data_IF_020730239739
#
_entry.id   IF_020730239739
#
_cell.length_a   1.000
_cell.length_b   1.000
_cell.length_c   1.000
_cell.angle_alpha   90.00
_cell.angle_beta   90.00
_cell.angle_gamma   90.00
#
_symmetry.space_group_name_H-M   'P 1'
#
loop_
_entity.id
_entity.type
_entity.pdbx_description
1 polymer ?
#
# COMPACT_ATOMS: atom_id res chain seq x y z
N UNK A 1 -21.82 -11.10 12.28
CA UNK A 1 -21.10 -11.69 10.87
C UNK A 1 -20.00 -12.89 11.92
N UNK A 2 -19.61 -14.30 11.68
CA UNK A 2 -18.87 -14.54 11.73
C UNK A 2 -17.37 -14.13 11.30
N UNK A 3 -16.07 -13.72 12.38
CA UNK A 3 -14.82 -14.05 12.32
C UNK A 3 -14.41 -14.45 10.56
N UNK A 4 -14.80 -15.91 10.56
CA UNK A 4 -14.68 -16.29 9.34
C UNK A 4 -15.31 -15.76 8.25
N UNK A 5 -16.46 -15.65 7.91
CA UNK A 5 -16.90 -14.70 6.84
C UNK A 5 -16.55 -13.11 6.44
N UNK A 6 -15.77 -12.50 7.69
CA UNK A 6 -15.45 -11.26 7.37
C UNK A 6 -13.72 -11.63 6.77
N UNK A 7 -12.94 -12.76 7.35
CA UNK A 7 -11.70 -12.97 7.01
C UNK A 7 -12.04 -13.62 5.49
N UNK A 8 -12.58 -14.06 5.01
CA UNK A 8 -13.25 -14.73 3.77
C UNK A 8 -13.17 -13.49 2.69
N UNK A 9 -14.48 -12.38 3.35
CA UNK A 9 -14.22 -11.01 2.36
C UNK A 9 -13.17 -10.21 2.01
N UNK A 10 -12.37 -9.91 3.25
CA UNK A 10 -11.25 -9.64 3.57
C UNK A 10 -10.01 -10.23 2.24
N UNK A 11 -9.70 -11.40 2.34
CA UNK A 11 -9.29 -12.55 1.51
C UNK A 11 -9.39 -12.20 0.13
N UNK A 12 -10.50 -12.23 -0.20
CA UNK A 12 -11.12 -12.43 -1.30
C UNK A 12 -11.00 -10.96 -2.19
N UNK A 13 -11.34 -9.70 -1.94
CA UNK A 13 -11.24 -8.77 -2.00
C UNK A 13 -9.73 -8.07 -2.61
N UNK A 14 -8.56 -8.81 -1.13
CA UNK A 14 -7.34 -8.67 -1.45
C UNK A 14 -6.89 -9.33 -2.64
N UNK A 15 -6.84 -11.29 -2.96
CA UNK A 15 -6.60 -11.81 -4.14
C UNK A 15 -6.81 -10.31 -5.89
N UNK A 16 -8.42 -10.39 -5.41
CA UNK A 16 -9.20 -9.33 -6.46
C UNK A 16 -8.06 -8.42 -6.82
N UNK A 17 -8.04 -7.87 -5.76
CA UNK A 17 -7.08 -6.09 -6.11
C UNK A 17 -5.44 -6.93 -6.15
N UNK A 18 -4.89 -7.38 -5.75
CA UNK A 18 -3.42 -7.57 -6.28
C UNK A 18 -3.35 -8.53 -7.65
N UNK A 19 -4.84 -8.75 -7.99
CA UNK A 19 -5.23 -9.31 -9.05
C UNK A 19 -4.63 -7.63 -10.34
N UNK A 20 -5.91 -7.24 -9.95
CA UNK A 20 -5.88 -5.93 -10.91
C UNK A 20 -4.41 -5.71 -11.02
N UNK A 21 -3.94 -5.02 -10.22
CA UNK A 21 -2.62 -4.48 -9.58
C UNK A 21 -1.71 -5.12 -10.80
N UNK A 22 -1.83 -6.28 -10.59
CA UNK A 22 -0.54 -6.97 -11.66
C UNK A 22 -0.82 -7.40 -12.87
N UNK A 23 -1.79 -7.17 -12.82
CA UNK A 23 -2.93 -7.80 -14.58
C UNK A 23 -3.48 -6.59 -15.45
N UNK A 24 -3.87 -5.82 -14.62
CA UNK A 24 -4.74 -4.85 -15.02
C UNK A 24 -3.91 -3.21 -15.54
N UNK A 25 -3.06 -2.97 -14.13
CA UNK A 25 -2.43 -1.91 -14.13
C UNK A 25 -1.39 -1.78 -15.49
N UNK A 26 -0.97 -3.08 -16.25
CA UNK A 26 -0.45 -2.78 -17.60
C UNK A 26 -0.60 -1.86 -18.12
N UNK A 27 -1.89 -2.04 -18.31
CA UNK A 27 -2.83 -1.23 -19.51
C UNK A 27 -3.38 0.41 -18.88
N UNK A 28 -3.25 0.46 -17.81
CA UNK A 28 -3.62 1.59 -17.87
C UNK A 28 -3.19 2.82 -18.94
N UNK A 29 -3.94 3.78 -18.63
CA UNK A 29 -3.49 4.78 -20.01
C UNK A 29 -2.45 6.00 -19.24
N UNK A 30 -1.52 6.50 -20.73
CA UNK A 30 -0.30 6.54 -20.67
C UNK A 30 -0.69 8.47 -20.37
N UNK A 31 -1.58 8.84 -20.21
CA UNK A 31 -2.13 10.11 -20.34
C UNK A 31 -1.58 10.73 -19.14
N UNK A 32 -1.36 12.08 -18.72
CA UNK A 32 -0.79 12.91 -17.59
C UNK A 32 -1.84 13.21 -17.04
N UNK A 33 -1.53 12.76 -15.11
CA UNK A 33 -2.56 12.66 -14.32
C UNK A 33 -2.88 14.17 -13.98
N UNK A 34 -3.93 14.20 -13.05
CA UNK A 34 -4.67 15.45 -12.86
C UNK A 34 -3.94 16.33 -12.73
N UNK A 35 -2.64 16.01 -11.63
CA UNK A 35 -1.54 17.11 -11.14
C UNK A 35 -0.66 17.45 -12.85
N UNK A 36 -0.09 16.76 -12.92
CA UNK A 36 0.65 17.09 -14.56
C UNK A 36 -0.09 17.54 -15.40
N UNK A 37 -1.20 17.39 -15.48
CA UNK A 37 -2.10 17.78 -16.54
C UNK A 37 -2.25 19.64 -16.32
N UNK A 38 -2.77 19.92 -14.97
CA UNK A 38 -3.19 21.23 -14.60
C UNK A 38 -1.85 22.01 -14.71
N UNK A 39 -0.44 20.94 -13.97
CA UNK A 39 0.64 21.97 -13.87
C UNK A 39 1.17 22.47 -15.80
N UNK A 40 0.53 21.53 -16.46
CA UNK A 40 0.46 21.86 -18.47
C UNK A 40 0.20 23.09 -18.33
N UNK A 41 -1.42 23.36 -18.57
CA UNK A 41 -2.73 23.85 -18.71
C UNK A 41 -2.30 25.11 -18.17
N UNK A 42 -1.57 24.91 -17.04
CA UNK A 42 -1.32 26.08 -16.00
C UNK A 42 0.29 26.90 -16.62
N UNK A 43 0.74 26.37 -17.03
CA UNK A 43 2.09 26.71 -17.54
C UNK A 43 2.99 27.11 -16.88
N UNK A 44 3.15 25.98 -15.77
CA UNK A 44 4.00 26.45 -14.44
C UNK A 44 4.83 24.50 -14.15
N UNK A 45 4.43 23.39 -15.38
CA UNK A 45 4.93 22.18 -15.11
C UNK A 45 6.75 22.44 -15.10
N UNK A 46 7.47 23.36 -15.51
CA UNK A 46 8.36 23.05 -15.61
C UNK A 46 9.46 23.72 -14.79
N UNK A 47 8.04 24.35 -13.59
CA UNK A 47 9.48 24.51 -12.07
C UNK A 47 9.11 23.44 -11.34
N UNK A 48 8.78 22.40 -11.80
CA UNK A 48 9.09 21.05 -11.00
C UNK A 48 10.29 21.02 -10.70
N UNK A 49 10.99 21.19 -9.30
CA UNK A 49 12.06 20.71 -8.96
C UNK A 49 12.30 19.39 -8.69
N UNK A 50 13.70 18.87 -8.84
CA UNK A 50 13.37 17.22 -8.00
C UNK A 50 13.81 17.28 -6.85
N UNK A 51 13.11 16.19 -6.50
CA UNK A 51 12.93 16.02 -4.77
C UNK A 51 14.01 15.07 -4.48
N UNK A 52 14.34 15.39 -3.21
CA UNK A 52 15.29 14.55 -2.51
C UNK A 52 16.04 13.54 -2.91
N UNK A 53 15.24 12.47 -3.20
CA UNK A 53 15.18 11.14 -3.62
C UNK A 53 15.09 10.57 -5.18
N UNK A 54 15.31 11.60 -5.67
CA UNK A 54 14.91 11.56 -7.55
C UNK A 54 16.36 10.53 -7.98
N UNK A 55 17.39 10.38 -7.49
CA UNK A 55 18.45 9.62 -7.95
C UNK A 55 18.27 8.06 -7.20
N UNK A 56 17.32 8.35 -6.30
CA UNK A 56 17.24 6.95 -5.94
C UNK A 56 17.01 5.81 -6.76
N UNK A 57 17.66 4.40 -6.48
CA UNK A 57 17.39 3.30 -7.52
C UNK A 57 15.40 2.92 -7.51
N UNK A 58 14.94 3.25 -6.95
CA UNK A 58 13.50 3.50 -6.63
C UNK A 58 12.45 4.75 -6.77
N UNK A 59 13.50 5.24 -7.08
CA UNK A 59 12.16 6.77 -7.70
C UNK A 59 11.37 6.18 -9.43
N UNK A 60 9.93 6.39 -8.95
CA UNK A 60 9.27 6.15 -10.09
C UNK A 60 8.98 5.02 -10.18
N UNK A 61 9.67 3.92 -9.30
CA UNK A 61 9.31 2.79 -9.10
C UNK A 61 9.62 1.53 -10.30
N UNK A 62 10.86 1.84 -11.26
CA UNK A 62 11.15 1.58 -12.62
C UNK A 62 11.05 -0.07 -12.40
N UNK A 63 10.75 -0.89 -12.07
CA UNK A 63 10.82 -2.31 -12.16
C UNK A 63 9.73 -3.12 -11.27
N UNK A 64 9.11 -3.53 -11.88
CA UNK A 64 8.51 -4.77 -10.90
C UNK A 64 8.92 -5.18 -9.70
N UNK A 65 10.43 -5.19 -9.56
CA UNK A 65 10.53 -5.84 -8.29
C UNK A 65 10.50 -4.60 -7.51
N UNK A 66 10.81 -3.69 -7.84
CA UNK A 66 11.16 -1.68 -6.55
C UNK A 66 9.23 -2.04 -6.36
N UNK A 67 8.17 -2.23 -7.57
CA UNK A 67 6.86 -2.17 -6.87
C UNK A 67 6.51 -3.26 -6.06
N UNK A 68 6.64 -4.61 -6.57
CA UNK A 68 6.36 -5.74 -5.24
C UNK A 68 7.00 -5.37 -4.10
N UNK A 69 8.42 -5.07 -4.16
CA UNK A 69 9.00 -4.64 -2.49
C UNK A 69 8.57 -3.69 -1.57
N UNK A 70 7.66 -2.39 -2.24
CA UNK A 70 6.95 -2.09 -1.97
C UNK A 70 5.82 -2.16 -1.25
N UNK A 71 5.10 -3.28 -1.70
CA UNK A 71 3.59 -4.04 -1.20
C UNK A 71 3.98 -4.61 -0.51
N UNK A 72 5.10 -5.92 -0.46
CA UNK A 72 5.23 -6.73 0.59
C UNK A 72 6.11 -6.20 1.97
N UNK A 73 6.71 -5.26 1.94
CA UNK A 73 7.42 -4.45 3.06
C UNK A 73 5.87 -4.17 3.86
N UNK A 74 5.10 -3.45 3.01
CA UNK A 74 4.06 -2.62 3.88
C UNK A 74 3.22 -3.62 4.66
N UNK A 75 2.63 -5.07 3.74
CA UNK A 75 2.03 -5.82 4.12
C UNK A 75 2.86 -6.62 5.09
N UNK A 76 3.93 -6.64 5.27
CA UNK A 76 4.71 -6.98 6.26
C UNK A 76 4.67 -6.03 8.00
N UNK A 77 4.74 -5.35 7.98
CA UNK A 77 4.87 -3.82 8.91
C UNK A 77 2.72 -3.85 9.08
N UNK A 78 2.09 -3.94 8.38
CA UNK A 78 0.95 -3.64 8.81
C UNK A 78 0.32 -5.49 9.41
N UNK A 79 1.02 -6.52 9.25
CA UNK A 79 0.57 -7.66 9.85
C UNK A 79 1.26 -8.10 10.92
N UNK A 80 2.53 -7.46 11.01
CA UNK A 80 3.50 -7.38 12.13
C UNK A 80 2.90 -6.21 13.64
N UNK A 81 2.15 -5.30 13.04
CA UNK A 81 1.89 -4.28 13.86
C UNK A 81 0.64 -4.89 14.56
N UNK A 82 -0.39 -5.33 13.66
CA UNK A 82 -1.44 -6.10 14.20
C UNK A 82 -1.22 -7.10 14.77
N UNK A 83 -0.53 -8.10 15.09
CA UNK A 83 -0.32 -9.33 15.45
C UNK A 83 0.44 -8.96 17.04
N UNK A 84 1.12 -7.91 16.99
CA UNK A 84 2.09 -7.46 18.61
C UNK A 84 0.33 -6.36 19.29
N UNK A 85 -0.18 -5.73 18.29
CA UNK A 85 -1.74 -5.33 18.76
C UNK A 85 -2.49 -6.11 19.53
N UNK A 86 -2.59 -7.29 18.86
CA UNK A 86 -3.74 -8.65 18.79
C UNK A 86 -3.11 -9.15 20.28
N UNK A 87 -1.58 -9.69 20.20
CA UNK A 87 -1.05 -10.54 21.75
C UNK A 87 -1.13 -9.30 22.84
N UNK A 88 -1.03 -8.23 22.35
CA UNK A 88 -1.35 -7.05 24.24
C UNK A 88 -2.87 -7.45 24.86
N UNK A 89 -3.90 -8.13 23.77
CA UNK A 89 -5.38 -7.87 24.15
C UNK A 89 -5.40 -9.15 24.99
N UNK A 90 -4.82 -10.10 24.72
CA UNK A 90 -4.74 -11.96 25.43
C UNK A 90 -3.73 -11.94 26.87
N UNK A 91 -2.52 -10.96 27.03
CA UNK A 91 -2.49 -10.90 28.26
C UNK A 91 -3.56 -9.92 29.23
N UNK A 92 -3.56 -9.04 28.56
CA UNK A 92 -4.39 -7.91 29.51
C UNK A 92 -5.82 -8.93 29.98
N UNK A 93 -6.38 -9.89 29.59
CA UNK A 93 -7.69 -10.82 29.74
C UNK A 93 -6.78 -11.81 30.72
N UNK A 94 -5.83 -11.95 30.44
CA UNK A 94 -5.06 -13.00 31.22
C UNK A 94 -4.55 -12.81 32.83
N UNK A 95 -4.89 -11.21 33.41
CA UNK A 95 -4.93 -10.75 34.39
C UNK A 95 -6.47 -10.19 35.31
N UNK A 96 -7.26 -10.65 35.23
CA UNK A 96 -8.10 -10.81 36.10
C UNK A 96 -8.28 -11.84 37.23
N UNK A 97 -7.96 -10.65 38.50
CA UNK A 97 -8.03 -11.43 39.90
C UNK A 97 -6.36 -11.16 40.70
N UNK A 98 -5.78 -10.73 40.78
CA UNK A 98 -4.89 -10.14 41.68
C UNK A 98 -5.06 -9.36 42.16
N UNK A 99 -6.42 -8.91 43.36
CA UNK A 99 -6.68 -8.28 43.97
C UNK A 99 -7.73 -8.67 45.19
#
# INVERSE_FOLDING_TARGET
MSRRAIALVVALGLVLSLGIAVFAAPWASSSPDGLERVAADEGFEDSATAHATADSPAADYPTWAWRALGVVLVFAIAAGLTAVAAGRRHDAEATPGAA
#
